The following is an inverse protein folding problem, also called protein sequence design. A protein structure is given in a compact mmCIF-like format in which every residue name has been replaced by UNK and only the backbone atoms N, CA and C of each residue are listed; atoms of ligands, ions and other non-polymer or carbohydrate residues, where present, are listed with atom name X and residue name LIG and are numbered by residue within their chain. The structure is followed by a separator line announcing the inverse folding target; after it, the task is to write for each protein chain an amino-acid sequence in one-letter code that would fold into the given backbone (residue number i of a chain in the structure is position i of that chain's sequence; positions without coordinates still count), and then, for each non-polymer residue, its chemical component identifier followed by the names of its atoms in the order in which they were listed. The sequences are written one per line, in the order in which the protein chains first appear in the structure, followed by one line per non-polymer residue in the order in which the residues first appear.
data_IF_267108524077
#
_entry.id   IF_267108524077
#
_cell.length_a   1.000
_cell.length_b   1.000
_cell.length_c   1.000
_cell.angle_alpha   90.00
_cell.angle_beta   90.00
_cell.angle_gamma   90.00
#
_symmetry.space_group_name_H-M   'P 1'
#
loop_
_entity.id
_entity.type
_entity.pdbx_description
1 polymer ?
#
# COMPACT_ATOMS: atom_id res chain seq x y z
N UNK A 1 7.26 -24.14 15.53
CA UNK A 1 6.28 -22.97 15.10
C UNK A 1 6.93 -22.99 13.50
N UNK A 2 6.09 -23.27 12.51
CA UNK A 2 6.73 -23.64 11.42
C UNK A 2 6.38 -21.66 11.03
N UNK A 3 7.97 -21.44 10.20
CA UNK A 3 7.94 -20.15 9.66
C UNK A 3 7.01 -20.11 8.25
N UNK A 4 6.28 -19.29 8.47
CA UNK A 4 4.73 -19.30 7.31
C UNK A 4 5.65 -19.27 5.63
N UNK A 5 7.22 -18.54 5.78
CA UNK A 5 7.82 -18.19 4.54
C UNK A 5 7.85 -19.40 3.91
N UNK A 6 7.71 -20.92 4.59
CA UNK A 6 7.44 -22.35 3.92
C UNK A 6 6.54 -22.45 2.97
N UNK A 7 5.39 -22.15 3.26
CA UNK A 7 3.97 -22.56 2.56
C UNK A 7 3.53 -21.47 1.00
N UNK A 8 3.93 -19.99 1.65
CA UNK A 8 3.50 -19.22 0.57
C UNK A 8 4.87 -18.56 -0.47
N UNK A 9 4.57 -19.02 -1.44
CA UNK A 9 6.09 -19.03 -2.46
C UNK A 9 6.09 -17.99 -3.62
N UNK A 10 4.60 -17.64 -3.72
CA UNK A 10 4.21 -16.37 -4.65
C UNK A 10 3.37 -15.40 -4.19
N UNK A 11 3.33 -13.95 -4.77
CA UNK A 11 2.02 -13.40 -4.55
C UNK A 11 0.89 -13.98 -4.85
N UNK A 12 0.34 -14.64 -5.60
CA UNK A 12 -0.63 -15.25 -5.87
C UNK A 12 -1.00 -16.23 -5.15
N UNK A 13 -0.21 -17.10 -4.16
CA UNK A 13 -0.73 -18.00 -3.16
C UNK A 13 -1.09 -17.02 -2.33
N UNK A 14 -0.68 -15.53 -1.63
CA UNK A 14 -1.04 -14.54 -0.92
C UNK A 14 -2.36 -14.38 -0.04
N UNK A 15 -3.07 -14.54 -1.09
CA UNK A 15 -4.41 -14.64 -1.07
C UNK A 15 -4.82 -15.86 -0.12
N UNK A 16 -4.84 -17.21 -0.24
CA UNK A 16 -4.84 -17.97 0.44
C UNK A 16 -4.43 -18.23 1.43
N UNK A 17 -2.93 -17.86 1.59
CA UNK A 17 -2.25 -18.10 2.99
C UNK A 17 -2.70 -16.64 3.76
N UNK A 18 -2.72 -15.71 3.30
CA UNK A 18 -3.85 -14.87 4.27
C UNK A 18 -5.17 -15.08 4.91
N UNK A 19 -6.01 -16.02 3.76
CA UNK A 19 -7.08 -16.71 4.75
C UNK A 19 -6.36 -17.65 5.97
N UNK A 20 -5.24 -18.61 5.51
CA UNK A 20 -5.42 -19.36 6.47
C UNK A 20 -4.23 -18.79 7.66
N UNK A 21 -3.85 -17.38 7.47
CA UNK A 21 -3.07 -16.95 8.98
C UNK A 21 -4.16 -16.71 9.86
N UNK A 22 -5.06 -15.64 9.14
CA UNK A 22 -5.83 -15.63 9.49
C UNK A 22 -7.11 -16.00 10.48
N UNK A 23 -7.38 -17.24 10.06
CA UNK A 23 -7.94 -18.60 10.51
C UNK A 23 -7.84 -18.64 11.97
N UNK A 24 -6.20 -18.69 11.86
CA UNK A 24 -5.36 -19.56 13.06
C UNK A 24 -5.28 -17.89 14.49
N UNK A 25 -5.57 -16.65 14.49
CA UNK A 25 -5.26 -15.80 15.02
C UNK A 25 -6.89 -15.18 14.78
N UNK A 26 -7.53 -15.04 15.36
CA UNK A 26 -8.70 -14.17 15.78
C UNK A 26 -8.70 -12.54 16.35
N UNK A 27 -7.58 -12.08 15.18
CA UNK A 27 -7.55 -10.64 15.24
C UNK A 27 -8.54 -9.92 13.82
N UNK A 28 -9.66 -9.73 14.21
CA UNK A 28 -9.70 -8.79 12.91
C UNK A 28 -9.10 -8.08 12.40
N UNK A 29 -8.25 -7.98 11.11
CA UNK A 29 -7.08 -7.43 10.67
C UNK A 29 -7.43 -6.24 9.88
N UNK A 30 -9.14 -6.27 9.47
CA UNK A 30 -9.97 -5.16 8.74
C UNK A 30 -10.66 -4.51 9.69
N UNK A 31 -11.06 -3.04 9.22
CA UNK A 31 -11.61 -2.10 9.89
C UNK A 31 -10.82 -1.03 10.55
N UNK A 32 -11.68 -0.35 11.51
CA UNK A 32 -10.56 0.93 12.32
C UNK A 32 -10.67 0.15 13.28
N UNK A 33 -8.89 0.74 14.37
CA UNK A 33 -8.98 1.01 15.85
C UNK A 33 -8.27 1.96 16.38
N UNK A 34 -8.92 2.59 17.51
CA UNK A 34 -8.17 3.65 17.82
C UNK A 34 -7.83 3.50 19.23
N UNK A 35 -6.53 4.86 19.46
CA UNK A 35 -6.28 4.84 21.03
C UNK A 35 -6.32 6.21 21.02
N UNK A 36 -6.54 6.80 22.34
CA UNK A 36 -6.17 8.30 22.43
C UNK A 36 -4.76 8.98 21.91
N UNK A 37 -4.03 8.76 20.76
CA UNK A 37 -3.10 8.75 20.55
C UNK A 37 -2.89 8.53 18.61
N UNK A 38 -4.07 7.71 18.17
CA UNK A 38 -3.72 6.77 16.57
C UNK A 38 -4.81 6.42 16.86
N UNK A 39 -5.33 6.52 15.29
CA UNK A 39 -6.23 5.61 14.68
C UNK A 39 -5.42 4.79 13.04
N UNK A 40 -5.65 3.69 13.51
CA UNK A 40 -5.59 2.38 12.74
C UNK A 40 -6.21 2.59 11.40
N UNK A 41 -6.15 2.42 9.96
CA UNK A 41 -7.37 2.25 9.06
C UNK A 41 -7.22 1.09 7.98
N UNK A 42 -7.77 0.17 8.15
CA UNK A 42 -7.74 -0.82 6.88
C UNK A 42 -9.02 -0.82 5.78
N UNK A 43 -9.39 -0.17 4.72
CA UNK A 43 -10.73 -0.17 4.20
C UNK A 43 -10.86 -1.49 3.64
N UNK A 44 -11.42 -1.41 3.73
CA UNK A 44 -12.44 -3.30 2.91
C UNK A 44 -12.19 -2.85 1.13
N UNK A 45 -11.90 -1.58 0.87
CA UNK A 45 -11.51 -1.19 -0.85
C UNK A 45 -10.01 -1.58 -0.94
N UNK A 46 -9.04 -2.39 0.08
CA UNK A 46 -7.96 -2.33 -0.04
C UNK A 46 -7.61 -3.87 0.40
N UNK A 47 -6.54 -4.02 0.14
CA UNK A 47 -6.07 -5.48 0.48
C UNK A 47 -5.91 -5.44 2.20
N UNK A 48 -6.38 -6.20 2.80
CA UNK A 48 -5.95 -6.67 4.43
C UNK A 48 -4.44 -6.41 4.50
N UNK A 49 -4.01 -6.37 5.42
CA UNK A 49 -2.24 -6.04 5.48
C UNK A 49 -1.97 -7.68 5.66
N UNK A 50 -0.85 -7.45 5.13
CA UNK A 50 -0.59 -8.80 5.19
C UNK A 50 0.22 -9.65 6.39
N UNK A 51 0.50 -9.07 7.76
CA UNK A 51 0.51 -9.34 9.11
C UNK A 51 -0.02 -8.61 9.97
N UNK A 52 -0.37 -8.96 11.06
CA UNK A 52 -1.52 -8.00 11.62
C UNK A 52 -0.41 -6.89 12.68
N UNK A 53 0.62 -6.83 12.81
CA UNK A 53 1.16 -5.63 13.14
C UNK A 53 1.28 -4.43 12.53
N UNK A 54 0.87 -4.22 11.20
CA UNK A 54 0.88 -3.10 10.73
C UNK A 54 -0.61 -2.94 10.39
N UNK A 55 -0.88 -1.84 9.96
CA UNK A 55 -2.04 -1.11 9.08
C UNK A 55 -2.05 -0.51 7.49
N UNK A 56 -2.89 -0.45 6.80
CA UNK A 56 -2.83 -0.09 5.53
C UNK A 56 -2.67 1.65 6.08
N UNK A 57 -2.83 2.38 6.55
CA UNK A 57 -2.90 3.55 7.46
C UNK A 57 -2.60 3.81 8.81
N UNK A 58 -2.42 4.96 9.45
CA UNK A 58 -2.37 5.26 10.43
C UNK A 58 -2.87 6.78 10.63
N UNK A 59 -3.95 7.37 11.17
CA UNK A 59 -4.12 8.92 11.36
C UNK A 59 -3.66 9.65 12.94
N UNK A 60 -2.68 10.19 13.08
CA UNK A 60 -2.79 10.79 14.21
C UNK A 60 -3.86 11.53 14.79
N UNK A 61 -3.98 11.58 16.17
CA UNK A 61 -5.16 12.34 16.91
C UNK A 61 -4.47 13.71 17.58
N UNK A 62 -3.11 14.03 16.82
CA UNK A 62 -2.32 15.21 17.36
C UNK A 62 -2.39 15.71 16.55
N UNK A 63 -2.97 15.85 15.27
CA UNK A 63 -2.68 16.65 14.06
C UNK A 63 -3.59 15.88 12.97
N UNK A 64 -3.25 16.42 11.76
CA UNK A 64 -4.19 16.37 10.25
C UNK A 64 -3.13 15.15 9.83
N UNK A 65 -2.25 14.84 10.38
CA UNK A 65 -1.81 13.79 9.38
C UNK A 65 -2.11 12.21 9.45
N UNK A 66 -1.90 11.88 7.95
CA UNK A 66 -1.98 10.37 8.06
C UNK A 66 -0.40 9.39 7.33
N UNK A 67 -0.40 8.55 7.25
CA UNK A 67 0.74 7.86 7.18
C UNK A 67 0.23 6.75 6.41
N UNK A 68 0.48 6.72 5.67
CA UNK A 68 0.21 5.47 4.46
C UNK A 68 1.51 4.34 3.78
N UNK A 69 1.21 3.31 5.06
CA UNK A 69 1.71 1.83 4.75
C UNK A 69 2.02 2.00 3.22
N UNK A 70 3.41 1.18 2.75
CA UNK A 70 3.54 0.83 1.64
C UNK A 70 2.66 0.70 1.00
N UNK A 71 2.20 0.67 -0.27
CA UNK A 71 1.29 0.10 -1.02
C UNK A 71 1.75 -0.57 -2.44
N UNK A 72 1.47 -2.12 -2.40
CA UNK A 72 1.62 -2.89 -3.56
C UNK A 72 0.53 -2.90 -4.56
N UNK A 73 0.88 -3.93 -5.80
CA UNK A 73 -0.20 -3.88 -6.92
C UNK A 73 -1.45 -5.22 -6.01
N UNK A 74 -1.53 -5.18 -4.77
CA UNK A 74 -2.64 -6.16 -4.53
C UNK A 74 -4.35 -5.28 -5.03
N UNK A 75 -5.43 -5.97 -5.40
CA UNK A 75 -6.52 -5.53 -5.17
C UNK A 75 -7.27 -5.91 -3.99
N UNK A 76 -8.43 -5.41 -3.56
CA UNK A 76 -9.31 -5.52 -2.29
C UNK A 76 -9.24 -7.01 -1.97
N UNK A 77 -8.64 -7.84 -3.00
CA UNK A 77 -8.74 -9.41 -2.71
C UNK A 77 -7.73 -9.88 -2.54
N UNK A 78 -6.77 -9.59 -2.50
CA UNK A 78 -5.79 -9.84 -2.27
C UNK A 78 -4.74 -10.38 -3.45
N UNK A 79 -5.19 -10.10 -4.44
CA UNK A 79 -4.71 -10.42 -5.67
C UNK A 79 -3.86 -9.71 -6.34
N UNK A 80 -2.35 -9.98 -6.94
CA UNK A 80 -1.78 -9.34 -7.50
C UNK A 80 -2.44 -9.19 -9.29
N UNK A 81 -2.46 -7.74 -8.98
CA UNK A 81 -2.75 -6.84 -10.54
C UNK A 81 -1.29 -6.99 -11.27
N UNK A 82 -1.40 -6.73 -12.42
CA UNK A 82 -0.41 -6.57 -13.09
C UNK A 82 0.88 -7.12 -13.33
N UNK A 83 0.69 -9.03 -13.29
CA UNK A 83 2.02 -9.62 -13.04
C UNK A 83 3.03 -9.24 -14.27
N UNK A 84 4.45 -8.82 -13.96
CA UNK A 84 5.53 -8.44 -14.77
C UNK A 84 4.83 -7.45 -15.89
N UNK A 85 4.38 -6.63 -15.59
CA UNK A 85 4.21 -5.25 -15.98
C UNK A 85 3.59 -4.24 -15.16
N UNK A 86 5.27 -3.96 -15.05
CA UNK A 86 5.04 -2.52 -13.58
C UNK A 86 4.50 -1.18 -13.87
N UNK A 87 3.51 -0.73 -15.34
CA UNK A 87 2.56 -0.04 -15.27
C UNK A 87 1.31 0.26 -14.63
N UNK A 88 0.38 -1.69 -14.91
CA UNK A 88 -0.29 -2.24 -14.26
C UNK A 88 -0.21 -1.93 -12.83
N UNK A 89 0.99 -2.18 -12.39
CA UNK A 89 0.99 -2.21 -10.98
C UNK A 89 1.33 -0.75 -10.63
N UNK A 90 2.12 -0.03 -11.10
CA UNK A 90 1.61 1.30 -10.80
C UNK A 90 0.43 2.03 -10.43
N UNK A 91 -0.44 1.32 -11.50
CA UNK A 91 -1.91 2.11 -11.44
C UNK A 91 -2.49 1.39 -10.12
N UNK A 92 -2.30 0.07 -10.09
CA UNK A 92 -3.40 -0.81 -8.62
C UNK A 92 -2.69 -0.33 -7.43
N UNK A 93 -1.24 0.40 -7.66
CA UNK A 93 -0.84 0.51 -5.77
C UNK A 93 -1.43 2.32 -5.68
N UNK A 94 -1.78 2.87 -6.77
CA UNK A 94 -2.13 4.54 -7.21
C UNK A 94 -3.66 4.38 -6.79
N UNK A 95 -4.04 3.61 -7.07
CA UNK A 95 -5.68 3.23 -6.73
C UNK A 95 -5.56 2.72 -5.40
N UNK A 96 -4.70 1.99 -4.97
CA UNK A 96 -5.07 1.74 -3.34
C UNK A 96 -4.72 2.99 -2.47
N UNK A 97 -3.45 3.67 -2.73
CA UNK A 97 -3.59 4.61 -1.96
C UNK A 97 -4.82 5.99 -1.87
N UNK A 98 -5.10 6.09 -3.38
CA UNK A 98 -6.48 6.85 -3.51
C UNK A 98 -7.60 5.95 -2.44
N UNK A 99 -7.68 4.82 -2.39
CA UNK A 99 -9.27 5.15 -1.86
C UNK A 99 -8.86 4.47 -0.38
N UNK A 100 -7.67 4.40 0.45
CA UNK A 100 -7.15 4.94 1.54
C UNK A 100 -7.43 6.29 2.00
N UNK A 101 -7.03 6.88 1.07
CA UNK A 101 -7.61 8.56 1.31
C UNK A 101 -9.18 8.92 1.20
N UNK A 102 -9.55 8.05 0.36
CA UNK A 102 -11.25 8.08 0.31
C UNK A 102 -12.12 7.91 1.68
N UNK A 103 -11.39 6.80 2.03
CA UNK A 103 -12.02 6.55 3.22
C UNK A 103 -11.82 7.32 4.85
N UNK A 104 -10.40 8.15 4.60
CA UNK A 104 -10.46 9.33 5.24
C UNK A 104 -10.60 10.62 4.91
N UNK A 105 -11.75 10.92 3.91
CA UNK A 105 -12.45 11.96 3.52
C UNK A 105 -11.23 13.05 2.63
N UNK A 106 -10.36 12.58 2.18
CA UNK A 106 -9.03 13.18 1.72
C UNK A 106 -8.73 12.69 0.02
N UNK A 107 -7.77 13.17 -1.06
CA UNK A 107 -7.87 12.65 -1.98
C UNK A 107 -6.56 13.37 -2.13
N UNK A 108 -5.79 12.47 -3.87
CA UNK A 108 -5.16 12.77 -4.23
C UNK A 108 -4.35 13.73 -3.58
N UNK A 109 -4.44 15.12 -3.70
CA UNK A 109 -4.27 16.74 -3.34
C UNK A 109 -4.07 16.50 -2.00
N UNK A 110 -3.81 16.22 -1.12
CA UNK A 110 -3.74 15.81 0.13
C UNK A 110 -2.61 15.21 0.51
N UNK A 111 -2.22 14.93 -0.72
CA UNK A 111 -0.73 13.98 -0.31
C UNK A 111 0.62 15.54 -0.54
N UNK A 112 1.48 14.84 0.74
CA UNK A 112 2.37 16.07 1.11
C UNK A 112 3.35 15.58 0.60
N UNK A 113 4.21 14.21 0.78
CA UNK A 113 4.62 13.15 0.67
C UNK A 113 5.14 11.76 0.01
N UNK A 114 5.79 11.51 -1.27
CA UNK A 114 5.76 10.09 -1.61
C UNK A 114 7.23 9.55 -1.60
N UNK A 115 7.36 8.41 -1.24
CA UNK A 115 8.53 7.55 -1.42
C UNK A 115 8.53 5.98 -2.17
N UNK A 116 8.82 6.13 -3.53
CA UNK A 116 8.44 5.13 -4.12
C UNK A 116 9.76 4.28 -4.50
N UNK A 117 9.25 3.00 -4.32
CA UNK A 117 10.43 2.23 -4.62
C UNK A 117 9.99 1.01 -5.31
N UNK A 118 11.33 0.78 -6.53
CA UNK A 118 11.40 0.08 -7.81
C UNK A 118 12.02 -1.11 -7.85
N UNK A 119 12.24 -2.22 -8.50
CA UNK A 119 12.87 -3.03 -8.86
C UNK A 119 14.02 -2.54 -9.99
N UNK A 120 13.49 -2.02 -10.95
CA UNK A 120 14.25 -1.33 -12.53
C UNK A 120 14.05 0.29 -12.32
N UNK A 121 15.12 0.96 -12.18
CA UNK A 121 15.00 2.59 -12.25
C UNK A 121 14.96 2.90 -13.78
N UNK A 122 15.40 1.52 -14.59
CA UNK A 122 15.34 2.22 -16.28
C UNK A 122 13.79 2.16 -16.53
N UNK A 123 13.23 2.28 -15.96
CA UNK A 123 11.61 2.28 -16.53
C UNK A 123 10.62 3.52 -15.45
N UNK A 124 11.97 4.52 -14.92
CA UNK A 124 11.82 5.41 -14.29
C UNK A 124 10.33 6.75 -15.45
N UNK A 125 10.71 6.76 -16.22
CA UNK A 125 9.44 7.67 -17.39
C UNK A 125 8.19 6.78 -17.36
N UNK A 126 8.07 5.54 -17.29
CA UNK A 126 7.30 4.50 -17.58
C UNK A 126 6.25 5.27 -16.20
N UNK A 127 6.94 4.74 -14.95
CA UNK A 127 5.98 5.38 -13.95
C UNK A 127 5.61 6.81 -13.60
N UNK A 128 6.57 7.85 -14.10
CA UNK A 128 6.42 9.23 -14.10
C UNK A 128 4.91 9.77 -14.87
N UNK A 129 5.04 8.70 -16.05
CA UNK A 129 3.66 9.42 -16.85
C UNK A 129 2.09 8.52 -15.91
N UNK A 130 2.70 7.82 -15.35
CA UNK A 130 1.65 7.56 -14.68
C UNK A 130 1.19 8.27 -13.64
N UNK A 131 2.39 8.31 -12.97
CA UNK A 131 2.23 9.35 -11.55
C UNK A 131 1.08 10.83 -12.02
N UNK A 132 1.85 11.09 -13.19
CA UNK A 132 0.87 12.93 -13.35
C UNK A 132 -0.32 12.56 -13.68
N UNK A 133 -1.00 11.61 -13.74
CA UNK A 133 -2.19 11.48 -13.92
C UNK A 133 -3.19 11.07 -12.70
N UNK A 134 -2.44 11.07 -11.39
CA UNK A 134 -2.84 10.86 -10.37
C UNK A 134 -2.59 12.29 -9.84
N UNK A 135 -1.72 12.68 -9.87
CA UNK A 135 -0.88 13.98 -8.50
C UNK A 135 -1.25 15.62 -9.69
N UNK A 136 -1.73 16.39 -8.71
CA UNK A 136 -2.21 18.13 -9.43
C UNK A 136 -0.85 18.69 -9.85
N UNK A 137 -0.96 19.32 -10.95
CA UNK A 137 0.34 20.56 -10.66
C UNK A 137 0.64 21.20 -8.94
N UNK A 138 2.19 21.00 -9.16
CA UNK A 138 2.85 21.27 -7.82
C UNK A 138 2.50 19.70 -6.96
N UNK A 139 3.12 18.50 -7.20
CA UNK A 139 2.14 17.74 -6.61
C UNK A 139 3.58 17.51 -5.20
N UNK A 140 3.21 16.42 -4.52
CA UNK A 140 3.73 16.24 -3.39
C UNK A 140 5.39 16.53 -3.15
N UNK A 141 6.11 16.42 -2.53
CA UNK A 141 7.64 15.91 -2.13
C UNK A 141 7.77 14.41 -2.19
N UNK A 142 8.96 14.03 -3.05
CA UNK A 142 8.81 12.67 -3.97
C UNK A 142 10.62 12.23 -3.99
N UNK A 143 10.94 11.43 -3.73
CA UNK A 143 11.72 10.55 -4.10
C UNK A 143 11.29 9.17 -4.96
N UNK A 144 12.04 8.71 -5.47
CA UNK A 144 11.93 7.31 -5.85
C UNK A 144 13.68 6.70 -5.98
N UNK A 145 13.73 5.54 -5.99
CA UNK A 145 14.82 4.57 -5.18
C UNK A 145 14.56 3.47 -5.96
N UNK A 146 15.73 2.69 -7.07
CA UNK A 146 15.84 1.23 -7.02
C UNK A 146 16.08 0.49 -5.43
N UNK A 147 15.67 -0.46 -5.53
CA UNK A 147 15.72 -1.47 -4.38
C UNK A 147 16.63 -2.43 -4.90
N UNK A 148 16.96 -3.68 -4.47
CA UNK A 148 17.51 -5.10 -4.62
C UNK A 148 16.55 -5.42 -4.86
N UNK A 149 15.00 -5.70 -3.80
CA UNK A 149 13.74 -6.53 -4.04
C UNK A 149 13.20 -6.20 -3.21
N UNK A 150 11.00 -5.98 -3.43
CA UNK A 150 10.55 -5.58 -2.58
C UNK A 150 10.20 -6.82 -1.74
N UNK A 151 9.38 -6.95 -1.08
CA UNK A 151 8.57 -8.27 -0.13
C UNK A 151 8.63 -9.15 -0.72
N UNK A 152 7.65 -9.19 -1.75
CA UNK A 152 7.73 -10.67 -2.67
C UNK A 152 8.22 -10.22 -4.29
N UNK A 153 8.64 -11.56 -5.13
CA UNK A 153 9.68 -11.09 -6.20
C UNK A 153 8.71 -10.56 -7.15
N UNK A 154 7.58 -10.87 -7.07
CA UNK A 154 6.11 -10.57 -8.39
C UNK A 154 5.75 -8.87 -7.95
N UNK A 155 6.19 -8.47 -6.79
CA UNK A 155 6.20 -6.98 -7.06
C UNK A 155 7.03 -6.10 -7.06
N UNK A 156 6.92 -5.04 -8.43
CA UNK A 156 8.11 -4.38 -9.29
C UNK A 156 7.74 -2.69 -8.84
N UNK A 157 7.17 -2.55 -7.83
CA UNK A 157 7.17 -0.91 -7.41
C UNK A 157 6.06 -1.34 -5.90
N UNK A 158 6.23 -0.24 -5.52
CA UNK A 158 5.58 -0.43 -3.92
C UNK A 158 5.87 0.93 -3.20
N UNK A 159 5.15 2.12 -2.98
CA UNK A 159 4.66 3.77 -2.32
C UNK A 159 3.86 3.54 -1.53
N UNK A 160 4.76 4.76 -0.48
CA UNK A 160 4.55 4.76 0.61
C UNK A 160 3.60 6.49 0.75
N UNK A 161 2.90 6.69 1.01
CA UNK A 161 2.81 8.35 1.21
C UNK A 161 2.28 8.47 2.61
N UNK A 162 2.30 10.06 2.76
CA UNK A 162 2.08 11.14 4.04
C UNK A 162 0.80 11.84 3.08
N UNK A 163 -0.28 12.24 3.95
CA UNK A 163 -1.21 13.20 3.76
C UNK A 163 -1.31 13.65 4.62
N UNK A 164 -2.73 14.87 4.54
CA UNK A 164 -2.92 16.22 5.66
C UNK A 164 -4.41 16.07 5.23
N UNK A 165 -5.24 15.60 6.07
CA UNK A 165 -6.61 15.04 6.25
C UNK A 165 -7.45 15.97 7.26
N UNK A 166 -8.50 16.02 6.92
CA UNK A 166 -9.94 16.73 7.37
C UNK A 166 -9.67 16.13 9.45
#
# INVERSE_FOLDING_TARGET
MASWRSSCRTAFELAKCLARYNDGQERNIGGTMSNNRKTALNPDTVAVPLKPYYSNAVRSEAGPLLWISGQVALDAKGQLMGKDDLRAQAVQVLENIKAILEDSNATMEDIVKVTVYVTDIRAFNDIADIREKYFPVFGPASVICEVSALAWPEFLIEIEAVAVVP
#
